data_IF_053841224007
#
_entry.id   IF_053841224007
#
_cell.length_a   1.000
_cell.length_b   1.000
_cell.length_c   1.000
_cell.angle_alpha   90.00
_cell.angle_beta   90.00
_cell.angle_gamma   90.00
#
_symmetry.space_group_name_H-M   'P 1'
#
loop_
_entity.id
_entity.type
_entity.pdbx_description
1 polymer ?
#
# COMPACT_ATOMS: atom_id res chain seq x y z
N UNK A 1 -45.76 -31.66 -47.78
CA UNK A 1 -46.64 -30.00 -47.61
C UNK A 1 -45.45 -29.39 -48.12
N UNK A 2 -44.96 -29.10 -49.23
CA UNK A 2 -43.96 -28.14 -48.95
C UNK A 2 -44.46 -26.69 -48.93
N UNK A 3 -43.94 -25.65 -48.36
CA UNK A 3 -44.62 -24.17 -48.26
C UNK A 3 -43.32 -23.51 -48.53
N UNK A 4 -42.86 -22.96 -49.21
CA UNK A 4 -42.25 -21.82 -50.55
C UNK A 4 -42.76 -20.46 -49.98
N UNK A 5 -42.30 -19.89 -48.97
CA UNK A 5 -42.55 -18.51 -48.36
C UNK A 5 -41.62 -17.63 -49.25
N UNK A 6 -42.21 -17.32 -50.61
CA UNK A 6 -41.65 -16.01 -51.21
C UNK A 6 -41.23 -14.75 -50.75
N UNK A 7 -39.73 -14.70 -50.34
CA UNK A 7 -39.46 -13.79 -49.71
C UNK A 7 -38.91 -12.44 -50.67
N UNK A 8 -39.68 -11.32 -50.95
CA UNK A 8 -39.18 -10.49 -51.76
C UNK A 8 -38.10 -10.07 -51.18
N UNK A 9 -37.31 -9.51 -52.26
CA UNK A 9 -35.61 -8.77 -51.87
C UNK A 9 -35.89 -7.56 -51.33
N UNK A 10 -35.37 -6.93 -50.03
CA UNK A 10 -35.54 -5.69 -49.62
C UNK A 10 -35.23 -5.00 -50.53
N UNK A 11 -36.16 -3.65 -50.53
CA UNK A 11 -35.58 -2.36 -51.55
C UNK A 11 -34.61 -1.76 -51.56
N UNK A 12 -33.70 -1.00 -52.66
CA UNK A 12 -32.55 -0.48 -52.24
C UNK A 12 -32.15 0.93 -51.19
N UNK A 13 -33.49 1.12 -50.59
CA UNK A 13 -33.95 2.40 -49.99
C UNK A 13 -33.54 1.82 -48.51
N UNK A 14 -34.07 0.66 -48.39
CA UNK A 14 -33.59 -0.24 -46.68
C UNK A 14 -32.39 -1.10 -46.65
N UNK A 15 -31.79 -0.76 -48.17
CA UNK A 15 -30.04 -1.62 -47.81
C UNK A 15 -29.53 -0.30 -47.08
N UNK A 16 -29.75 0.38 -47.86
CA UNK A 16 -28.95 1.87 -47.71
C UNK A 16 -29.42 2.24 -46.20
N UNK A 17 -30.47 2.05 -45.49
CA UNK A 17 -30.32 2.21 -44.06
C UNK A 17 -29.92 1.69 -43.26
N UNK A 18 -29.81 0.46 -43.75
CA UNK A 18 -29.40 -0.78 -43.00
C UNK A 18 -27.48 -0.62 -43.06
N UNK A 19 -27.05 0.05 -44.29
CA UNK A 19 -25.45 0.34 -44.37
C UNK A 19 -25.32 1.97 -43.74
N UNK A 20 -25.76 3.05 -43.38
CA UNK A 20 -26.13 3.69 -42.66
C UNK A 20 -25.61 3.41 -41.18
N UNK A 21 -26.95 2.22 -40.73
CA UNK A 21 -26.81 2.34 -39.40
C UNK A 21 -25.78 1.06 -38.80
N UNK A 22 -25.37 0.21 -39.75
CA UNK A 22 -23.74 -0.58 -39.97
C UNK A 22 -22.40 0.45 -39.90
N UNK A 23 -22.73 1.31 -40.41
CA UNK A 23 -21.38 2.56 -40.36
C UNK A 23 -21.41 3.57 -39.32
N UNK A 24 -22.62 3.64 -38.75
CA UNK A 24 -22.42 4.03 -37.70
C UNK A 24 -22.37 3.59 -36.36
N UNK A 25 -22.47 2.04 -36.13
CA UNK A 25 -22.11 1.51 -34.73
C UNK A 25 -20.91 0.66 -35.27
N UNK A 26 -20.25 0.92 -36.16
CA UNK A 26 -18.49 0.63 -36.11
C UNK A 26 -17.95 1.53 -35.84
N UNK A 27 -18.34 2.91 -35.81
CA UNK A 27 -17.01 4.19 -35.24
C UNK A 27 -17.17 4.06 -33.86
N UNK A 28 -18.05 3.21 -32.99
CA UNK A 28 -18.08 3.43 -31.32
C UNK A 28 -16.94 2.29 -30.53
N UNK A 29 -16.15 1.62 -31.04
CA UNK A 29 -15.15 0.24 -30.85
C UNK A 29 -13.56 0.88 -31.33
N UNK A 30 -13.66 2.19 -31.11
CA UNK A 30 -12.20 2.80 -31.49
C UNK A 30 -11.69 3.34 -30.19
N UNK A 31 -10.54 2.68 -29.88
CA UNK A 31 -9.95 2.77 -28.25
C UNK A 31 -10.48 3.19 -27.10
N UNK A 32 -10.97 2.23 -26.88
CA UNK A 32 -10.95 2.04 -24.87
C UNK A 32 -9.49 1.64 -24.81
N UNK A 33 -8.54 2.81 -24.77
CA UNK A 33 -7.14 2.32 -24.05
C UNK A 33 -7.22 2.56 -22.88
N UNK A 34 -7.07 1.25 -22.53
CA UNK A 34 -7.40 0.98 -21.07
C UNK A 34 -5.59 1.24 -20.75
N UNK A 35 -5.74 2.83 -19.80
CA UNK A 35 -4.36 3.42 -19.16
C UNK A 35 -4.64 2.42 -18.18
N UNK A 36 -3.48 1.23 -18.21
CA UNK A 36 -3.05 0.26 -17.16
C UNK A 36 -2.28 1.07 -16.08
N UNK A 37 -3.00 0.92 -14.70
CA UNK A 37 -2.34 1.64 -13.77
C UNK A 37 -0.99 1.98 -13.51
N UNK A 38 -0.18 3.15 -13.37
CA UNK A 38 1.20 3.11 -13.99
C UNK A 38 1.55 2.26 -12.72
N UNK A 39 2.52 1.64 -13.08
CA UNK A 39 2.83 0.11 -12.40
C UNK A 39 3.67 0.86 -11.47
N UNK A 40 3.54 0.78 -9.87
CA UNK A 40 3.92 1.16 -8.64
C UNK A 40 5.14 0.26 -8.70
N UNK A 41 6.20 1.14 -9.19
CA UNK A 41 7.11 0.65 -8.71
C UNK A 41 7.46 0.01 -7.60
N UNK A 42 8.22 -1.07 -7.42
CA UNK A 42 8.96 -1.54 -5.78
C UNK A 42 9.56 -0.66 -5.19
N UNK A 43 9.17 -0.36 -3.92
CA UNK A 43 9.75 0.39 -2.90
C UNK A 43 12.16 -0.22 -3.02
N UNK A 44 12.94 1.14 -2.58
CA UNK A 44 14.03 1.03 -3.16
C UNK A 44 14.26 0.67 -1.78
N UNK A 45 13.46 0.84 -0.23
CA UNK A 45 13.69 0.95 0.55
C UNK A 45 13.84 -0.43 1.43
N UNK A 46 15.23 -0.33 2.10
CA UNK A 46 15.73 -1.67 2.54
C UNK A 46 14.63 -1.59 3.95
N UNK A 47 14.29 -2.87 4.49
CA UNK A 47 14.42 -3.03 5.84
C UNK A 47 15.10 -4.59 6.21
N UNK A 48 16.20 -4.26 7.74
CA UNK A 48 16.63 -5.26 8.80
C UNK A 48 16.03 -5.69 9.83
N UNK A 49 15.47 -6.70 9.94
CA UNK A 49 14.94 -7.34 10.99
C UNK A 49 15.87 -8.62 11.57
N UNK A 50 16.21 -8.37 12.87
CA UNK A 50 17.00 -9.13 13.57
C UNK A 50 16.44 -9.12 14.74
N UNK A 51 16.60 -10.66 15.11
CA UNK A 51 15.93 -10.83 16.90
C UNK A 51 16.66 -10.25 18.18
N UNK A 52 15.70 -9.17 18.78
CA UNK A 52 16.54 -8.84 19.84
C UNK A 52 17.24 -7.62 19.49
N UNK A 53 17.19 -6.78 17.92
CA UNK A 53 17.70 -5.84 17.71
C UNK A 53 16.37 -4.59 17.26
N UNK A 54 16.54 -3.60 17.15
CA UNK A 54 15.59 -2.20 16.95
C UNK A 54 15.46 -2.54 14.99
N UNK A 55 14.42 -2.42 14.52
CA UNK A 55 13.85 -2.67 12.77
C UNK A 55 14.75 -1.28 12.34
N UNK A 56 15.22 -1.78 10.95
CA UNK A 56 16.19 -0.45 10.59
C UNK A 56 15.51 -0.28 9.12
N UNK A 57 14.89 1.08 8.60
CA UNK A 57 14.73 1.22 7.19
C UNK A 57 15.96 2.20 6.61
N UNK A 58 16.45 2.00 5.78
CA UNK A 58 17.15 2.74 5.39
C UNK A 58 16.85 3.29 4.11
N UNK A 59 16.55 4.53 3.33
CA UNK A 59 16.63 5.17 2.43
C UNK A 59 17.67 5.92 1.81
N UNK A 60 17.77 6.82 0.67
CA UNK A 60 18.73 6.73 -0.26
C UNK A 60 19.47 7.99 0.81
N UNK A 61 18.91 8.71 1.74
CA UNK A 61 19.02 9.79 2.58
C UNK A 61 18.91 9.61 4.02
N UNK A 62 18.36 8.86 4.32
CA UNK A 62 18.13 8.75 5.40
C UNK A 62 17.52 7.41 6.77
N UNK A 63 18.32 7.30 7.47
CA UNK A 63 17.91 5.86 8.36
C UNK A 63 16.86 6.00 9.95
N UNK A 64 16.05 4.82 9.83
CA UNK A 64 14.95 4.77 10.34
C UNK A 64 15.35 3.32 11.22
N UNK A 65 15.46 3.92 12.72
CA UNK A 65 15.58 2.75 13.98
C UNK A 65 13.92 2.74 14.68
N UNK A 66 13.35 1.33 14.58
CA UNK A 66 11.98 1.63 15.22
C UNK A 66 12.75 0.72 16.53
N UNK A 67 12.90 1.51 17.53
CA UNK A 67 13.34 1.02 19.12
C UNK A 67 12.65 -0.18 19.90
N UNK A 68 12.56 -1.03 20.81
CA UNK A 68 11.89 -1.49 21.31
C UNK A 68 10.79 -1.28 22.00
N UNK A 69 10.98 0.20 22.58
CA UNK A 69 10.08 1.30 23.35
C UNK A 69 9.03 1.36 21.80
N UNK A 70 9.27 1.20 21.10
CA UNK A 70 8.37 1.26 19.48
C UNK A 70 8.92 3.79 19.45
N UNK A 71 9.83 3.89 20.20
CA UNK A 71 10.38 4.82 19.56
C UNK A 71 11.49 4.78 18.15
N UNK A 72 11.37 5.79 17.18
CA UNK A 72 11.56 5.79 15.81
C UNK A 72 13.05 6.63 16.43
N UNK A 73 14.10 6.55 16.13
CA UNK A 73 15.21 7.31 16.09
C UNK A 73 15.48 7.27 14.36
N UNK A 74 15.99 8.97 13.87
CA UNK A 74 16.01 9.03 12.36
C UNK A 74 17.51 9.43 12.73
N UNK A 75 17.85 9.31 11.52
CA UNK A 75 19.05 9.19 10.90
C UNK A 75 19.66 10.09 9.92
N UNK A 76 20.14 11.33 9.16
CA UNK A 76 20.61 11.58 7.91
C UNK A 76 22.01 11.04 7.34
N UNK A 77 21.85 10.17 6.30
CA UNK A 77 23.18 9.41 6.15
C UNK A 77 23.52 10.70 5.00
N UNK A 78 25.08 11.22 5.36
CA UNK A 78 25.45 11.77 4.97
C UNK A 78 27.05 11.86 5.13
N UNK A 79 27.81 11.80 3.92
CA UNK A 79 29.09 11.04 3.69
C UNK A 79 29.85 10.36 4.51
N UNK A 80 28.80 9.20 4.28
CA UNK A 80 29.21 7.97 4.73
C UNK A 80 29.04 8.08 6.38
N UNK A 81 28.78 9.47 7.15
CA UNK A 81 28.19 9.41 8.21
C UNK A 81 27.01 9.10 8.89
N UNK A 82 26.62 8.94 9.73
CA UNK A 82 24.95 9.14 10.53
C UNK A 82 24.66 10.60 11.22
N UNK A 83 24.17 11.26 11.40
CA UNK A 83 23.88 12.65 11.88
C UNK A 83 22.16 12.39 12.93
N UNK A 84 22.44 12.32 13.93
CA UNK A 84 20.88 12.40 14.53
C UNK A 84 20.61 13.41 14.29
N UNK A 85 18.49 13.09 14.02
CA UNK A 85 18.23 14.27 13.79
C UNK A 85 17.20 14.33 14.95
N UNK A 86 16.54 13.48 15.89
CA UNK A 86 16.17 13.07 16.79
C UNK A 86 16.81 12.55 18.16
N UNK A 87 15.87 12.77 19.00
CA UNK A 87 16.39 11.89 20.56
C UNK A 87 14.98 10.95 20.53
N UNK A 88 15.07 9.98 20.78
CA UNK A 88 13.53 9.03 21.31
C UNK A 88 13.38 9.76 22.46
N UNK A 89 12.20 9.73 22.69
CA UNK A 89 11.66 10.46 23.90
C UNK A 89 10.83 8.99 24.93
N UNK A 90 11.17 9.47 26.13
CA UNK A 90 10.41 8.03 26.86
C UNK A 90 8.97 7.50 26.81
N UNK A 91 9.16 6.46 27.31
CA UNK A 91 7.91 5.64 26.78
C UNK A 91 6.21 5.72 26.76
N UNK A 92 5.55 6.59 25.77
CA UNK A 92 4.54 6.66 25.92
C UNK A 92 3.69 5.76 25.52
N UNK A 93 4.20 4.55 25.81
CA UNK A 93 3.32 3.41 24.65
C UNK A 93 2.22 2.38 26.08
N UNK A 94 1.41 3.52 26.85
CA UNK A 94 0.63 3.08 27.62
C UNK A 94 -1.40 3.44 27.39
N UNK A 95 -2.23 2.61 27.52
CA UNK A 95 -3.45 2.96 27.73
C UNK A 95 -3.80 3.33 29.12
N UNK A 96 -3.71 4.96 29.33
CA UNK A 96 -4.89 4.95 30.63
C UNK A 96 -6.19 4.55 30.54
N UNK A 97 -6.60 3.85 31.97
CA UNK A 97 -8.23 3.56 31.89
C UNK A 97 -8.28 3.45 33.48
N UNK A 98 -8.60 3.90 33.92
CA UNK A 98 -9.27 3.93 35.01
C UNK A 98 -8.85 4.38 36.47
N UNK A 99 -7.72 5.21 35.68
CA UNK A 99 -6.43 5.34 36.69
C UNK A 99 -5.21 4.39 36.84
N UNK A 100 -5.27 3.64 36.05
CA UNK A 100 -4.26 2.74 35.72
C UNK A 100 -3.91 2.79 34.40
N UNK A 101 -1.92 2.43 34.12
CA UNK A 101 -1.85 2.69 32.81
C UNK A 101 -1.13 1.04 32.53
N UNK A 102 -1.68 0.79 31.77
CA UNK A 102 -1.83 -0.67 30.93
C UNK A 102 -0.56 -0.27 30.00
N UNK A 103 0.61 -1.09 30.08
CA UNK A 103 1.63 -0.62 29.25
C UNK A 103 1.99 -2.35 28.55
N UNK A 104 2.51 -1.68 26.93
CA UNK A 104 2.59 -2.90 25.87
C UNK A 104 4.20 -2.69 25.43
N UNK A 105 4.40 -4.37 25.51
CA UNK A 105 5.56 -4.62 24.67
C UNK A 105 5.54 -4.63 23.05
N UNK A 106 6.48 -3.99 22.82
CA UNK A 106 6.61 -4.29 21.14
C UNK A 106 7.20 -5.29 20.41
N UNK A 107 6.51 -6.35 20.09
CA UNK A 107 7.24 -7.63 19.25
C UNK A 107 7.90 -7.32 18.09
N UNK A 108 9.12 -7.14 18.40
CA UNK A 108 9.78 -6.42 16.94
C UNK A 108 10.36 -7.65 15.68
N UNK A 109 10.68 -9.06 16.61
CA UNK A 109 10.97 -10.27 15.90
C UNK A 109 9.41 -11.04 14.98
N UNK A 110 8.30 -10.37 15.59
CA UNK A 110 7.26 -10.89 14.84
C UNK A 110 6.49 -9.87 14.31
N UNK A 111 7.54 -9.01 13.57
CA UNK A 111 6.86 -7.93 12.69
C UNK A 111 6.63 -7.90 11.19
N UNK A 112 5.75 -8.29 10.54
CA UNK A 112 5.29 -8.20 9.20
C UNK A 112 5.81 -7.08 8.78
N UNK A 113 6.40 -7.15 7.38
CA UNK A 113 6.91 -6.30 6.36
C UNK A 113 6.40 -6.40 5.35
N UNK A 114 5.77 -4.95 4.89
CA UNK A 114 5.01 -5.46 3.74
C UNK A 114 5.11 -3.71 2.46
N UNK A 115 4.62 -3.87 1.30
CA UNK A 115 4.50 -2.99 0.35
C UNK A 115 4.14 -1.84 1.00
N UNK A 116 4.46 -0.43 0.85
CA UNK A 116 3.12 0.60 1.09
C UNK A 116 3.04 1.30 -0.54
N UNK A 117 1.75 1.89 -0.51
CA UNK A 117 1.61 2.45 -1.97
C UNK A 117 0.58 3.36 -1.28
N UNK A 118 0.89 4.95 -1.86
CA UNK A 118 0.10 5.62 -1.50
C UNK A 118 0.04 6.94 -1.97
N UNK A 119 -0.75 7.71 -1.78
CA UNK A 119 -0.56 9.42 -2.41
C UNK A 119 0.82 9.95 -2.27
N UNK A 120 1.70 9.45 -1.04
CA UNK A 120 3.16 9.86 -0.91
C UNK A 120 3.93 8.61 -1.92
N UNK A 121 3.43 7.69 -2.48
CA UNK A 121 4.23 7.44 -3.97
C UNK A 121 4.17 5.82 -3.17
N UNK A 122 5.50 5.27 -3.39
CA UNK A 122 5.84 3.66 -2.90
C UNK A 122 6.51 4.02 -1.88
N UNK A 123 6.78 2.80 -0.83
CA UNK A 123 6.78 2.81 0.24
C UNK A 123 7.31 1.55 0.75
N UNK A 124 7.39 1.37 2.49
CA UNK A 124 7.86 0.14 2.81
C UNK A 124 7.01 0.10 4.15
N UNK A 125 5.76 -0.62 4.53
CA UNK A 125 5.06 -0.74 5.77
C UNK A 125 5.40 -2.19 6.41
N UNK A 126 5.84 -1.51 7.84
CA UNK A 126 5.80 -2.39 9.04
C UNK A 126 4.97 -2.50 10.22
N UNK A 127 4.65 -3.56 9.97
CA UNK A 127 3.00 -3.74 11.18
C UNK A 127 4.11 -4.53 12.70
N UNK A 128 4.21 -4.14 13.62
CA UNK A 128 4.82 -4.72 14.70
C UNK A 128 3.81 -4.71 15.57
N UNK A 129 3.61 -6.42 16.14
CA UNK A 129 2.44 -6.59 17.26
C UNK A 129 3.04 -5.78 18.66
N UNK A 130 2.24 -6.11 19.47
CA UNK A 130 2.47 -5.49 20.60
C UNK A 130 1.09 -6.57 21.48
N UNK A 131 2.18 -6.84 22.98
CA UNK A 131 1.44 -7.37 24.41
C UNK A 131 1.22 -6.58 25.47
N UNK A 132 -0.01 -6.49 25.68
CA UNK A 132 -0.38 -5.92 26.54
C UNK A 132 0.41 -6.50 28.29
N UNK A 133 1.31 -5.87 29.61
CA UNK A 133 1.31 -6.51 30.71
C UNK A 133 0.48 -6.94 31.50
N UNK A 134 -0.43 -6.62 31.45
CA UNK A 134 -2.10 -6.75 32.45
C UNK A 134 -2.98 -7.27 32.01
N UNK A 135 -2.87 -7.50 30.33
CA UNK A 135 -4.38 -8.05 30.01
C UNK A 135 -4.61 -8.64 28.67
N UNK A 136 -4.89 -9.90 28.64
CA UNK A 136 -4.52 -10.96 27.48
C UNK A 136 -5.70 -9.99 26.14
N UNK A 137 -6.88 -9.39 26.99
CA UNK A 137 -7.79 -9.07 26.16
C UNK A 137 -7.65 -7.51 24.88
N UNK A 138 -6.85 -7.20 25.14
CA UNK A 138 -5.94 -6.00 24.78
C UNK A 138 -4.80 -6.16 24.12
N UNK A 139 -5.08 -5.94 22.58
CA UNK A 139 -3.84 -5.89 21.30
C UNK A 139 -3.67 -4.85 20.79
N UNK A 140 -2.50 -4.45 20.84
CA UNK A 140 -1.77 -3.25 20.17
C UNK A 140 -1.12 -3.87 18.85
N UNK A 141 -1.00 -2.62 17.50
CA UNK A 141 -0.11 -2.91 16.92
C UNK A 141 0.46 -1.37 16.50
N UNK A 142 2.05 -1.22 16.36
CA UNK A 142 2.46 -0.02 15.54
C UNK A 142 2.59 -0.47 14.40
N UNK A 143 2.31 0.79 13.82
CA UNK A 143 2.44 1.13 12.27
C UNK A 143 3.37 1.91 11.75
N UNK A 144 4.36 1.34 11.20
CA UNK A 144 5.60 2.24 10.94
C UNK A 144 5.34 2.13 9.03
N UNK A 145 5.28 3.26 8.50
CA UNK A 145 5.37 3.48 7.40
C UNK A 145 6.38 4.21 6.60
N UNK A 146 7.25 4.22 5.46
CA UNK A 146 8.20 4.98 5.06
C UNK A 146 8.40 4.89 3.47
N UNK A 147 8.42 5.85 2.72
CA UNK A 147 8.30 6.31 1.32
C UNK A 147 9.59 6.67 0.40
N UNK A 148 9.57 6.38 -0.50
CA UNK A 148 11.00 6.80 -1.53
C UNK A 148 11.02 8.25 -1.50
#
# INVERSE_FOLDING_TARGET
>A
MKLERHLSPPGLREKMKFYCLLLVLSMAVACQKTASPPAQSASSIKVESKSGRPIVLTTSAAEFQVLPSGSVQAFLLKDGAKLTLDLPSPDANYLSQDGKNIRFTFDLDHAIINQASGKLGSGKRIDIPAHASESANLQATLHVEAYD
#
